data_IF_471322933112
#
_entry.id   IF_471322933112
#
_cell.length_a   1.000
_cell.length_b   1.000
_cell.length_c   1.000
_cell.angle_alpha   90.00
_cell.angle_beta   90.00
_cell.angle_gamma   90.00
#
_symmetry.space_group_name_H-M   'P 1'
#
loop_
_entity.id
_entity.type
_entity.pdbx_description
1 polymer ?
#
# COMPACT_ATOMS: atom_id res chain seq x y z
N UNK A 1 12.46 10.70 7.66
CA UNK A 1 12.81 9.01 7.49
C UNK A 1 12.08 8.00 8.28
N UNK A 2 11.16 8.43 9.25
CA UNK A 2 10.62 7.81 10.14
C UNK A 2 9.12 6.67 9.61
N UNK A 3 8.60 7.02 9.15
CA UNK A 3 7.22 6.39 8.59
C UNK A 3 7.11 4.98 8.09
N UNK A 4 8.18 5.13 7.14
CA UNK A 4 8.34 3.54 6.23
C UNK A 4 8.62 2.42 7.11
N UNK A 5 9.63 2.58 7.85
CA UNK A 5 10.49 1.59 8.90
C UNK A 5 9.17 1.39 9.77
N UNK A 6 8.65 2.15 10.88
CA UNK A 6 7.30 2.20 11.61
C UNK A 6 5.88 0.77 11.02
N UNK A 7 5.68 1.69 9.31
CA UNK A 7 4.86 0.99 8.68
C UNK A 7 4.87 -0.59 8.67
N UNK A 8 6.86 -1.23 8.55
CA UNK A 8 6.92 -2.52 8.13
C UNK A 8 6.41 -3.13 9.53
N UNK A 9 6.91 -2.50 10.71
CA UNK A 9 6.95 -3.09 12.00
C UNK A 9 5.86 -3.31 12.81
N UNK A 10 4.87 -2.31 11.97
CA UNK A 10 3.67 -2.42 12.73
C UNK A 10 2.75 -3.81 12.22
N UNK A 11 2.99 -3.53 10.93
CA UNK A 11 2.39 -5.08 9.70
C UNK A 11 3.14 -6.21 10.28
N UNK A 12 4.35 -6.31 10.71
CA UNK A 12 4.62 -7.57 11.04
C UNK A 12 4.26 -8.00 12.60
N UNK A 13 4.07 -7.08 13.45
CA UNK A 13 4.09 -7.07 14.81
C UNK A 13 1.87 -7.02 15.12
N UNK A 14 0.90 -6.68 14.14
CA UNK A 14 -0.23 -6.75 14.32
C UNK A 14 -0.91 -7.62 13.29
N UNK A 15 -0.10 -8.46 12.30
CA UNK A 15 -0.26 -8.94 11.56
C UNK A 15 -2.01 -9.06 10.88
N UNK A 16 -1.82 -7.57 9.78
CA UNK A 16 -3.79 -7.20 9.64
C UNK A 16 -3.64 -8.25 8.56
N UNK A 17 -5.15 -8.10 8.62
CA UNK A 17 -5.95 -8.68 7.62
C UNK A 17 -6.54 -7.78 6.27
N UNK A 18 -6.11 -6.49 6.41
CA UNK A 18 -6.36 -5.12 5.60
C UNK A 18 -5.41 -3.96 6.20
N UNK A 19 -4.87 -3.35 5.02
CA UNK A 19 -3.75 -2.48 5.24
C UNK A 19 -4.76 -1.33 4.00
N UNK A 20 -4.73 -0.30 4.80
CA UNK A 20 -5.23 0.72 3.79
C UNK A 20 -4.36 2.09 3.81
N UNK A 21 -3.99 2.35 2.81
CA UNK A 21 -2.34 3.38 1.92
C UNK A 21 -3.12 4.57 1.23
N UNK A 22 -2.58 5.36 2.04
CA UNK A 22 -3.14 6.77 1.48
C UNK A 22 -1.33 6.99 0.50
N UNK A 23 -1.40 7.20 -0.63
CA UNK A 23 -0.35 7.20 -1.87
C UNK A 23 -0.31 8.94 -2.01
N UNK A 24 -1.04 9.59 -1.65
CA UNK A 24 -1.21 10.94 -2.01
C UNK A 24 -0.37 11.85 -0.54
N UNK A 25 0.19 11.27 0.49
CA UNK A 25 0.87 11.33 1.71
C UNK A 25 2.62 11.60 1.17
N UNK A 26 3.31 12.56 1.02
CA UNK A 26 4.68 12.46 0.97
C UNK A 26 5.43 11.19 1.88
N UNK A 27 5.16 10.99 2.51
CA UNK A 27 5.87 10.65 3.50
C UNK A 27 6.18 8.81 3.86
N UNK A 28 5.16 8.28 3.31
CA UNK A 28 5.08 7.18 3.12
C UNK A 28 5.10 6.54 1.35
N UNK A 29 6.40 5.96 1.37
CA UNK A 29 6.41 4.83 0.01
C UNK A 29 5.45 3.86 -0.15
N UNK A 30 4.36 4.12 -0.45
CA UNK A 30 3.36 3.06 -0.48
C UNK A 30 3.35 1.75 -1.61
N UNK A 31 4.30 2.16 -2.18
CA UNK A 31 4.57 0.81 -3.51
C UNK A 31 5.91 0.03 -2.86
N UNK A 32 6.76 0.31 -1.92
CA UNK A 32 7.78 -0.38 -1.08
C UNK A 32 6.94 -1.13 -0.52
N UNK A 33 5.96 -0.64 0.40
CA UNK A 33 5.44 -2.10 1.07
C UNK A 33 4.07 -2.72 0.38
N UNK A 34 3.29 -2.59 -0.78
CA UNK A 34 3.09 -3.30 -1.65
C UNK A 34 3.36 -4.36 -2.40
N UNK A 35 5.43 -4.21 -2.63
CA UNK A 35 5.90 -4.61 -3.47
C UNK A 35 6.54 -6.01 -2.11
N UNK A 36 6.59 -5.31 -1.03
CA UNK A 36 6.94 -6.14 -0.01
C UNK A 36 6.01 -7.60 0.72
N UNK A 37 4.86 -6.78 0.24
CA UNK A 37 3.54 -8.04 1.32
C UNK A 37 3.45 -8.88 0.08
N UNK A 38 3.39 -8.81 -1.65
CA UNK A 38 3.62 -8.90 -2.54
C UNK A 38 4.64 -10.75 -2.68
N UNK A 39 5.98 -9.99 -2.56
CA UNK A 39 7.11 -11.16 -2.28
C UNK A 39 6.89 -11.85 -1.23
N UNK A 40 6.14 -11.50 -0.41
CA UNK A 40 6.19 -12.30 0.92
C UNK A 40 4.36 -13.60 0.55
N UNK A 41 4.07 -13.00 -0.49
CA UNK A 41 3.00 -13.97 -0.51
C UNK A 41 1.75 -14.06 0.92
N UNK A 42 1.96 -12.50 1.16
CA UNK A 42 1.27 -12.53 2.41
C UNK A 42 -0.02 -12.62 1.41
N UNK A 43 -1.13 -13.07 3.18
CA UNK A 43 -2.43 -13.22 2.33
C UNK A 43 -2.89 -11.45 3.30
N UNK A 44 -2.57 -10.80 3.44
CA UNK A 44 -2.90 -9.38 3.54
C UNK A 44 -3.81 -8.55 2.58
N UNK A 45 -5.04 -8.14 2.73
CA UNK A 45 -5.53 -7.32 1.41
C UNK A 45 -5.24 -5.67 1.61
N UNK A 46 -4.99 -5.27 0.33
CA UNK A 46 -4.44 -3.84 0.63
C UNK A 46 -5.34 -2.96 -0.25
N UNK A 47 -5.56 -1.81 0.36
CA UNK A 47 -6.54 -0.79 -0.22
C UNK A 47 -5.81 0.72 -0.41
N UNK A 48 -5.77 1.04 -2.19
CA UNK A 48 -4.83 3.00 -2.38
C UNK A 48 -5.83 3.42 -2.22
N UNK A 49 -6.28 4.67 -1.23
CA UNK A 49 -6.57 5.73 -1.42
C UNK A 49 -5.63 6.67 -2.05
N UNK A 50 -6.13 7.50 -3.01
CA UNK A 50 -5.08 8.48 -3.54
C UNK A 50 -6.09 9.51 -4.18
N UNK A 51 -6.11 10.77 -3.58
CA UNK A 51 -6.82 11.93 -4.56
C UNK A 51 -6.10 12.96 -5.52
N UNK A 52 -5.00 11.51 -6.11
CA UNK A 52 -4.52 12.58 -7.42
C UNK A 52 -4.92 11.05 -8.35
N UNK A 53 -4.80 11.79 -9.84
CA UNK A 53 -5.10 11.07 -10.77
C UNK A 53 -4.94 9.57 -11.14
N UNK A 54 -5.71 8.81 -10.69
CA UNK A 54 -5.41 7.15 -10.03
C UNK A 54 -4.41 5.97 -11.04
N UNK A 55 -4.34 6.59 -12.63
CA UNK A 55 -4.27 5.66 -13.50
C UNK A 55 -2.93 5.07 -13.79
N UNK A 56 -1.50 5.52 -13.68
CA UNK A 56 -0.64 4.97 -13.49
C UNK A 56 -0.27 4.12 -12.04
N UNK A 57 -1.38 4.75 -11.06
CA UNK A 57 -0.41 3.77 -9.51
C UNK A 57 -1.61 2.81 -10.05
N UNK A 58 -2.72 3.21 -10.37
CA UNK A 58 -3.59 2.02 -10.22
C UNK A 58 -2.84 0.34 -11.07
N UNK A 59 -2.27 0.66 -11.54
CA UNK A 59 -1.62 -0.01 -13.12
C UNK A 59 -0.52 -0.53 -12.74
N UNK A 60 0.50 0.65 -11.66
CA UNK A 60 1.87 -0.08 -11.01
C UNK A 60 1.31 -0.84 -9.48
N UNK A 61 0.17 -0.49 -9.16
CA UNK A 61 -0.30 -1.66 -8.59
C UNK A 61 -0.34 -3.31 -8.28
N UNK A 62 -1.67 -2.83 -9.55
CA UNK A 62 -1.99 -4.15 -10.19
C UNK A 62 -0.63 -5.09 -10.54
N UNK A 63 -0.12 -4.34 -11.49
CA UNK A 63 1.69 -5.22 -11.93
C UNK A 63 2.34 -5.93 -10.61
N UNK A 64 2.21 -4.68 -9.45
CA UNK A 64 2.78 -5.59 -8.07
C UNK A 64 2.18 -6.66 -7.73
N UNK A 65 0.85 -6.96 -7.76
CA UNK A 65 -0.20 -7.63 -7.23
C UNK A 65 -1.13 -7.30 -5.86
N UNK A 66 -0.91 -6.03 -6.26
CA UNK A 66 -1.93 -5.27 -4.99
C UNK A 66 -3.82 -5.26 -5.78
N UNK A 67 -4.53 -5.22 -5.07
CA UNK A 67 -5.79 -4.95 -5.23
C UNK A 67 -5.79 -3.31 -5.15
N UNK A 68 -6.49 -2.61 -5.95
CA UNK A 68 -7.02 -1.38 -5.96
C UNK A 68 -8.20 -0.79 -5.82
N UNK A 69 -8.30 0.45 -4.97
CA UNK A 69 -9.84 0.40 -4.89
C UNK A 69 -9.91 1.97 -4.80
N UNK A 70 -9.48 3.04 -6.03
CA UNK A 70 -9.87 4.34 -6.35
C UNK A 70 -11.48 5.04 -5.64
N UNK A 71 -11.04 5.75 -4.92
CA UNK A 71 -12.31 6.25 -4.57
C UNK A 71 -12.01 7.84 -4.66
N UNK A 72 -12.84 8.93 -5.27
CA UNK A 72 -12.47 10.07 -5.08
C UNK A 72 -13.40 10.61 -4.53
N UNK A 73 -12.93 11.50 -3.76
CA UNK A 73 -13.51 12.14 -2.30
C UNK A 73 -14.12 13.38 -3.26
#
# INVERSE_FOLDING_TARGET
MDNSLDAFTKIEKLNPGLIILDIGLPSIDGLSIINRMSTQNSPVKIIVLTAQESDHLAIRCMEMGGNVSSTKY
#
